data_IF_288255403283
#
_entry.id   IF_288255403283
#
_cell.length_a   1.000
_cell.length_b   1.000
_cell.length_c   1.000
_cell.angle_alpha   90.00
_cell.angle_beta   90.00
_cell.angle_gamma   90.00
#
_symmetry.space_group_name_H-M   'P 1'
#
loop_
_entity.id
_entity.type
_entity.pdbx_description
1 polymer ?
#
# COMPACT_ATOMS: atom_id res chain seq x y z
N UNK A 1 24.74 19.06 1.37
CA UNK A 1 24.79 17.90 1.00
C UNK A 1 23.52 18.12 -0.33
N UNK A 2 23.43 18.35 -0.99
CA UNK A 2 21.92 17.91 -1.74
C UNK A 2 22.13 16.61 -2.26
N UNK A 3 20.50 15.71 -2.10
CA UNK A 3 20.09 14.50 -2.63
C UNK A 3 19.88 15.05 -3.75
N UNK A 4 20.12 14.81 -4.97
CA UNK A 4 19.30 14.88 -5.95
C UNK A 4 18.67 13.23 -5.91
N UNK A 5 17.05 13.27 -6.16
CA UNK A 5 16.31 12.11 -5.99
C UNK A 5 16.41 12.05 -7.49
N UNK A 6 17.29 10.70 -7.51
CA UNK A 6 17.12 9.86 -8.96
C UNK A 6 15.75 8.79 -9.00
N UNK A 7 14.88 9.08 -10.07
CA UNK A 7 13.99 8.19 -10.10
C UNK A 7 13.99 7.47 -10.88
N UNK A 8 13.86 5.97 -9.77
CA UNK A 8 14.15 4.65 -10.27
C UNK A 8 13.08 4.42 -11.80
N UNK A 9 13.50 3.73 -12.42
CA UNK A 9 12.37 3.40 -13.82
C UNK A 9 11.01 2.77 -13.30
N UNK A 10 9.86 3.11 -13.56
CA UNK A 10 9.23 2.51 -13.45
C UNK A 10 8.71 1.13 -12.93
N UNK A 11 9.00 0.89 -12.32
CA UNK A 11 8.18 -0.63 -11.72
C UNK A 11 6.93 -1.29 -11.82
N UNK A 12 6.47 -2.43 -12.43
CA UNK A 12 5.29 -2.69 -12.55
C UNK A 12 4.76 -3.63 -10.85
N UNK A 13 3.88 -2.94 -10.69
CA UNK A 13 3.62 -3.19 -9.26
C UNK A 13 2.36 -4.53 -9.11
N UNK A 14 2.01 -4.61 -10.59
CA UNK A 14 1.03 -5.52 -11.05
C UNK A 14 1.98 -6.72 -10.50
N UNK A 15 1.19 -8.20 -10.03
CA UNK A 15 1.73 -9.88 -9.67
C UNK A 15 2.88 -9.21 -8.12
N UNK A 16 2.81 -8.30 -7.87
CA UNK A 16 3.78 -7.89 -6.34
C UNK A 16 3.21 -8.38 -5.40
N UNK A 17 3.66 -8.43 -3.87
CA UNK A 17 3.28 -8.45 -2.90
C UNK A 17 3.98 -7.06 -2.46
N UNK A 18 2.71 -6.41 -1.82
CA UNK A 18 2.92 -4.78 -1.30
C UNK A 18 2.75 -4.69 0.12
N UNK A 19 3.75 -4.82 1.07
CA UNK A 19 3.48 -4.00 2.41
C UNK A 19 3.23 -2.65 2.52
N UNK A 20 2.47 -2.37 3.06
CA UNK A 20 1.96 -0.76 3.30
C UNK A 20 2.08 -0.83 4.91
N UNK A 21 3.43 -0.13 4.80
CA UNK A 21 3.83 0.55 6.39
C UNK A 21 3.07 1.24 6.85
N UNK A 22 2.24 1.47 8.31
CA UNK A 22 1.58 2.79 8.61
C UNK A 22 -0.03 2.95 7.45
N UNK A 23 -0.22 1.24 7.21
CA UNK A 23 -1.83 1.50 6.29
C UNK A 23 -2.71 2.06 6.46
N UNK A 24 -3.06 3.14 7.59
CA UNK A 24 -4.03 3.72 8.32
C UNK A 24 -5.60 3.43 7.82
N UNK A 25 -6.15 3.59 7.56
CA UNK A 25 -7.77 2.94 6.75
C UNK A 25 -7.72 2.29 5.75
N UNK A 26 -6.46 1.84 5.04
CA UNK A 26 -6.21 1.29 4.28
C UNK A 26 -6.53 1.50 2.52
N UNK A 27 -6.15 2.80 2.70
CA UNK A 27 -6.87 3.83 1.35
C UNK A 27 -5.73 3.79 0.17
N UNK A 28 -4.87 3.01 0.28
CA UNK A 28 -3.91 2.63 -0.54
C UNK A 28 -3.95 1.54 -1.58
N UNK A 29 -4.94 0.53 -0.96
CA UNK A 29 -5.30 -0.82 -1.39
C UNK A 29 -6.59 -0.44 -2.71
N UNK A 30 -7.64 0.99 -2.52
CA UNK A 30 -8.38 1.45 -3.55
C UNK A 30 -7.51 2.20 -4.42
N UNK A 31 -6.79 2.91 -3.86
CA UNK A 31 -6.04 3.53 -4.59
C UNK A 31 -5.20 2.57 -5.88
N UNK A 32 -4.63 1.59 -5.71
CA UNK A 32 -3.80 0.58 -6.60
C UNK A 32 -4.94 0.31 -7.76
N UNK A 33 -5.96 -0.60 -7.09
CA UNK A 33 -7.53 -0.73 -8.12
C UNK A 33 -7.75 0.23 -8.69
N UNK A 34 -7.88 1.33 -8.41
CA UNK A 34 -8.10 2.57 -9.73
C UNK A 34 -7.25 2.90 -10.52
N UNK A 35 -5.81 2.98 -10.09
CA UNK A 35 -4.89 2.61 -11.18
C UNK A 35 -4.53 1.21 -12.01
N UNK A 36 -5.17 0.39 -11.98
CA UNK A 36 -5.58 -0.96 -12.56
C UNK A 36 -4.40 -1.85 -11.79
N UNK A 37 -3.88 -1.22 -10.62
CA UNK A 37 -2.55 -2.35 -10.40
C UNK A 37 -3.25 -3.36 -9.32
N UNK A 38 -2.95 -4.68 -9.79
CA UNK A 38 -3.22 -5.48 -8.75
C UNK A 38 -2.30 -6.23 -8.55
N UNK A 39 -1.79 -6.25 -7.07
CA UNK A 39 -0.99 -6.88 -6.44
C UNK A 39 -1.57 -8.26 -6.28
N UNK A 40 -0.31 -9.55 -6.41
CA UNK A 40 -0.55 -10.91 -6.16
C UNK A 40 -1.19 -11.04 -4.33
N UNK A 41 -0.64 -10.14 -3.69
CA UNK A 41 -0.50 -9.80 -2.40
C UNK A 41 -0.71 -8.48 -1.81
N UNK A 42 -1.72 -8.27 -1.01
CA UNK A 42 -1.40 -6.65 0.21
C UNK A 42 -1.70 -6.88 1.32
N UNK A 43 -0.01 -6.71 2.24
CA UNK A 43 0.10 -6.58 3.46
C UNK A 43 0.06 -5.28 3.98
N UNK A 44 -1.18 -5.05 4.60
CA UNK A 44 -1.37 -3.93 5.67
C UNK A 44 -0.36 -4.26 7.10
N UNK A 45 0.62 -3.30 7.46
CA UNK A 45 0.96 -2.95 8.76
C UNK A 45 0.72 -1.56 9.69
N UNK A 46 -0.21 -2.03 10.75
CA UNK A 46 -0.64 -0.77 11.50
C UNK A 46 -0.12 -1.19 13.29
N UNK A 47 0.00 0.01 14.28
CA UNK A 47 0.51 -0.16 15.42
C UNK A 47 -0.62 -0.13 16.04
N UNK A 48 -1.58 0.47 15.97
CA UNK A 48 -2.84 1.00 16.73
C UNK A 48 -4.26 0.17 16.25
N UNK A 49 -4.42 -0.72 17.07
CA UNK A 49 -5.45 -2.03 17.23
C UNK A 49 -6.59 -1.74 16.59
N UNK A 50 -7.38 -0.27 17.32
CA UNK A 50 -8.74 0.61 16.50
C UNK A 50 -8.69 0.44 15.34
N UNK A 51 -7.33 1.19 14.84
CA UNK A 51 -7.24 1.07 13.17
C UNK A 51 -6.94 -0.19 12.39
N UNK A 52 -6.61 -1.00 12.58
CA UNK A 52 -6.32 -2.30 12.34
C UNK A 52 -7.73 -2.56 11.99
N UNK A 53 -8.59 -2.40 13.01
CA UNK A 53 -10.21 -2.90 13.08
C UNK A 53 -10.76 -2.21 12.16
N UNK A 54 -10.70 -1.06 11.32
CA UNK A 54 -11.14 -0.29 10.81
C UNK A 54 -10.57 -0.54 9.31
N UNK A 55 -9.16 -1.02 9.58
CA UNK A 55 -8.78 -1.28 7.81
C UNK A 55 -8.91 -2.07 7.20
N UNK A 56 -9.32 -3.59 8.64
CA UNK A 56 -9.96 -4.86 8.11
C UNK A 56 -11.33 -4.51 7.75
N UNK A 57 -12.19 -3.94 8.31
CA UNK A 57 -13.78 -4.01 7.55
C UNK A 57 -13.89 -3.20 6.28
N UNK A 58 -12.97 -2.54 6.12
CA UNK A 58 -12.82 -1.77 5.12
C UNK A 58 -12.35 -2.57 3.30
N UNK A 59 -11.53 -3.29 3.82
CA UNK A 59 -11.05 -4.32 2.81
C UNK A 59 -10.91 -5.80 2.93
N UNK A 60 -12.04 -6.06 3.37
CA UNK A 60 -12.93 -7.30 3.62
C UNK A 60 -14.04 -7.15 2.25
#
# INVERSE_FOLDING_TARGET
MNFEFNPLPAIPLHSRTIVDRGCGTADLHPWLAANGIGPTRYLGVKAFADMVAISHRRNV
#
